data_IF_914362871392
#
_entry.id   IF_914362871392
#
_cell.length_a   1.000
_cell.length_b   1.000
_cell.length_c   1.000
_cell.angle_alpha   90.00
_cell.angle_beta   90.00
_cell.angle_gamma   90.00
#
_symmetry.space_group_name_H-M   'P 1'
#
loop_
_entity.id
_entity.type
_entity.pdbx_description
1 polymer ?
#
# COMPACT_ATOMS: atom_id res chain seq x y z
N UNK A 1 22.58 6.10 -2.85
CA UNK A 1 22.06 5.54 -2.10
C UNK A 1 21.10 5.05 -1.89
N UNK A 2 20.85 3.41 -1.74
CA UNK A 2 19.56 3.01 -2.28
C UNK A 2 18.67 2.99 -0.69
N UNK A 3 17.48 3.58 -1.38
CA UNK A 3 16.46 4.34 0.04
C UNK A 3 15.95 2.53 0.17
N UNK A 4 16.67 1.94 1.48
CA UNK A 4 16.25 0.90 2.03
C UNK A 4 14.33 1.04 2.39
N UNK A 5 13.60 0.54 1.50
CA UNK A 5 11.78 0.87 1.99
C UNK A 5 11.89 1.50 3.43
N UNK A 6 11.52 2.19 3.74
CA UNK A 6 11.13 2.92 5.59
C UNK A 6 10.43 1.99 5.95
N UNK A 7 9.72 1.24 5.30
CA UNK A 7 8.26 0.38 5.83
C UNK A 7 8.81 -1.39 5.41
N UNK A 8 8.43 -1.57 7.03
CA UNK A 8 9.18 -3.11 7.31
C UNK A 8 7.75 -3.93 6.73
N UNK A 9 7.16 -3.68 6.37
CA UNK A 9 5.74 -4.38 5.69
C UNK A 9 5.52 -4.82 3.71
N UNK A 10 5.39 -5.70 3.18
CA UNK A 10 5.82 -5.70 2.04
C UNK A 10 4.40 -5.02 1.36
N UNK A 11 3.14 -4.53 2.15
CA UNK A 11 2.07 -3.57 1.70
C UNK A 11 2.90 -1.97 1.90
N UNK A 12 3.66 -1.73 2.71
CA UNK A 12 3.94 -0.13 2.90
C UNK A 12 5.17 -0.50 1.93
N UNK A 13 5.68 -0.91 1.64
CA UNK A 13 6.80 -0.94 0.50
C UNK A 13 6.36 -0.82 -0.68
N UNK A 14 4.87 -1.29 -1.36
CA UNK A 14 4.61 -1.06 -2.26
C UNK A 14 3.60 0.28 -2.58
N UNK A 15 3.17 0.63 -1.23
CA UNK A 15 2.41 1.90 -1.27
C UNK A 15 3.58 3.06 -0.89
N UNK A 16 4.66 2.73 -0.96
CA UNK A 16 6.36 3.56 -0.65
C UNK A 16 6.37 4.09 -2.01
N UNK A 17 6.43 3.00 -3.14
CA UNK A 17 6.74 3.00 -4.66
C UNK A 17 5.55 4.10 -5.13
N UNK A 18 4.81 3.44 -4.95
CA UNK A 18 3.11 4.18 -5.42
C UNK A 18 3.64 6.08 -4.97
N UNK A 19 3.51 6.03 -4.09
CA UNK A 19 3.67 7.33 -3.73
C UNK A 19 4.39 8.15 -4.08
N UNK A 20 5.94 7.64 -4.58
CA UNK A 20 7.36 8.42 -5.22
C UNK A 20 6.54 8.59 -6.78
N UNK A 21 5.93 7.26 -7.02
CA UNK A 21 5.44 8.32 -8.80
C UNK A 21 4.79 8.54 -8.81
N UNK A 22 3.34 9.05 -7.91
CA UNK A 22 2.78 9.61 -7.86
C UNK A 22 2.70 11.47 -6.96
N UNK A 23 4.24 11.40 -6.87
CA UNK A 23 5.04 12.59 -5.76
C UNK A 23 4.12 13.23 -5.20
N UNK A 24 3.74 12.12 -4.27
CA UNK A 24 2.96 12.49 -2.96
C UNK A 24 2.94 12.00 -1.74
N UNK A 25 3.01 12.96 -0.69
CA UNK A 25 3.61 12.50 0.71
C UNK A 25 2.58 11.25 1.39
N UNK A 26 2.79 10.83 2.26
CA UNK A 26 1.69 10.15 3.27
C UNK A 26 0.95 10.82 3.88
N UNK A 27 1.30 12.13 4.25
CA UNK A 27 0.16 12.84 5.11
C UNK A 27 -1.17 13.50 4.05
N UNK A 28 -0.08 13.53 2.57
CA UNK A 28 -1.11 14.15 1.85
C UNK A 28 -2.09 12.98 1.09
N UNK A 29 -1.53 11.63 1.07
CA UNK A 29 -3.07 10.60 0.88
C UNK A 29 -3.80 10.37 2.20
N UNK A 30 -3.31 10.79 3.52
CA UNK A 30 -3.95 10.40 4.77
C UNK A 30 -4.82 11.56 4.38
N UNK A 31 -4.87 12.86 4.41
CA UNK A 31 -5.38 14.07 3.92
C UNK A 31 -6.97 13.26 2.76
N UNK A 32 -6.18 13.00 1.65
CA UNK A 32 -7.12 12.81 0.46
C UNK A 32 -7.80 11.60 0.81
N UNK A 33 -7.63 10.18 1.46
CA UNK A 33 -8.57 9.33 1.89
C UNK A 33 -9.63 9.19 3.48
N UNK A 34 -9.00 10.89 3.85
CA UNK A 34 -9.93 10.85 4.97
C UNK A 34 -9.23 10.23 6.41
N UNK A 35 -8.11 9.96 6.69
CA UNK A 35 -7.71 9.24 7.53
C UNK A 35 -6.74 10.27 8.17
N UNK A 36 -6.51 9.50 9.24
CA UNK A 36 -5.49 10.21 10.40
C UNK A 36 -4.13 9.82 9.55
N UNK A 37 -2.86 9.97 9.54
CA UNK A 37 -1.60 9.97 9.67
C UNK A 37 -1.14 8.96 9.66
N UNK A 38 -1.51 8.34 11.38
CA UNK A 38 -1.26 7.91 12.27
C UNK A 38 -1.87 6.60 11.91
N UNK A 39 -3.24 6.16 11.36
CA UNK A 39 -3.58 4.93 10.75
C UNK A 39 -3.13 4.84 9.74
N UNK A 40 -2.87 5.62 8.90
CA UNK A 40 -2.26 5.14 7.09
C UNK A 40 -0.81 4.44 7.87
N UNK A 41 0.09 5.03 9.12
CA UNK A 41 1.25 4.43 9.37
C UNK A 41 0.87 3.48 9.86
N UNK A 42 0.32 3.37 11.19
CA UNK A 42 0.01 1.54 11.60
C UNK A 42 -0.64 1.06 10.27
N UNK A 43 -0.85 1.11 9.17
CA UNK A 43 -1.12 0.37 8.05
C UNK A 43 0.47 0.10 7.25
N UNK A 44 0.47 0.98 7.16
CA UNK A 44 1.98 0.99 6.06
C UNK A 44 3.25 0.31 6.60
N UNK A 45 3.46 0.63 8.17
CA UNK A 45 4.41 -0.14 8.64
C UNK A 45 3.45 -1.58 9.23
N UNK A 46 2.73 -1.85 9.03
CA UNK A 46 2.54 -3.49 9.08
C UNK A 46 1.99 -3.67 10.40
N UNK A 47 1.66 -3.10 11.21
CA UNK A 47 0.95 -3.14 12.70
C UNK A 47 -0.15 -3.26 12.63
N UNK A 48 -1.00 -2.42 11.40
CA UNK A 48 -2.86 -2.78 11.32
C UNK A 48 -2.66 -3.64 10.04
N UNK A 49 -3.68 -4.94 9.81
CA UNK A 49 -3.99 -5.09 8.54
C UNK A 49 -4.79 -4.04 7.14
N UNK A 50 -4.01 -4.07 5.86
CA UNK A 50 -4.79 -3.22 5.25
C UNK A 50 -6.13 -4.06 4.78
N UNK A 51 -7.07 -3.41 4.55
CA UNK A 51 -8.91 -4.03 4.29
C UNK A 51 -9.03 -3.86 2.53
N UNK A 52 -9.40 -4.48 2.20
CA UNK A 52 -9.79 -4.67 0.72
C UNK A 52 -9.93 -3.54 -0.08
N UNK A 53 -11.03 -2.97 1.15
CA UNK A 53 -11.48 -1.56 0.88
C UNK A 53 -10.69 -0.73 0.78
N UNK A 54 -9.71 -0.39 1.95
CA UNK A 54 -8.62 0.58 1.78
C UNK A 54 -7.34 0.74 0.86
N UNK A 55 -7.08 -0.80 0.17
CA UNK A 55 -6.40 -0.91 -0.82
C UNK A 55 -7.19 -0.40 -2.41
N UNK A 56 -8.20 -0.33 -2.20
CA UNK A 56 -9.05 0.13 -3.69
C UNK A 56 -8.80 1.80 -3.12
N UNK A 57 -9.25 2.12 -2.18
CA UNK A 57 -9.25 3.62 -2.24
C UNK A 57 -7.90 4.09 -2.52
N UNK A 58 -7.35 3.32 -1.76
CA UNK A 58 -5.19 4.14 -2.14
C UNK A 58 -5.19 3.80 -3.65
N UNK A 59 -5.32 2.79 -4.30
CA UNK A 59 -5.11 2.65 -5.76
C UNK A 59 -6.54 4.02 -6.75
N UNK A 60 -7.39 4.47 -5.97
CA UNK A 60 -8.33 5.58 -6.84
C UNK A 60 -7.52 6.55 -6.84
N UNK A 61 -6.98 7.27 -4.97
CA UNK A 61 -6.43 7.84 -4.59
C UNK A 61 -5.15 8.56 -5.32
N UNK A 62 -4.63 7.54 -5.27
CA UNK A 62 -3.51 7.71 -6.40
C UNK A 62 -3.18 7.28 -7.77
N UNK A 63 -4.73 7.33 -8.90
CA UNK A 63 -4.82 7.24 -10.14
C UNK A 63 -4.01 5.80 -10.53
N UNK A 64 -3.85 4.96 -9.92
CA UNK A 64 -3.02 3.49 -9.99
C UNK A 64 -3.26 2.79 -11.34
N UNK A 65 -2.98 1.93 -12.10
CA UNK A 65 -3.74 1.44 -13.14
C UNK A 65 -4.07 0.43 -12.60
N UNK A 66 -4.37 -0.41 -13.67
CA UNK A 66 -4.89 -1.94 -13.58
C UNK A 66 -3.36 -2.78 -12.73
N UNK A 67 -2.83 -2.89 -13.64
CA UNK A 67 -1.42 -3.30 -12.67
C UNK A 67 -0.60 -2.94 -11.10
N UNK A 68 -1.01 -2.26 -11.15
CA UNK A 68 -0.16 -1.61 -10.16
C UNK A 68 -0.99 -1.63 -8.99
N UNK A 69 -2.56 -1.60 -9.44
CA UNK A 69 -3.66 -1.39 -7.90
C UNK A 69 -3.51 -3.36 -7.92
N UNK A 70 -3.31 -4.24 -8.41
CA UNK A 70 -3.20 -5.31 -8.59
C UNK A 70 -1.80 -5.80 -7.55
N UNK A 71 -0.50 -5.35 -7.96
CA UNK A 71 0.24 -5.02 -7.18
C UNK A 71 0.54 -4.81 -5.71
N UNK A 72 -0.60 -3.95 -5.64
CA UNK A 72 -0.93 -3.65 -4.11
C UNK A 72 -2.08 -4.83 -3.61
N UNK A 73 -2.86 -5.40 -4.20
CA UNK A 73 -3.72 -5.98 -3.31
C UNK A 73 -2.46 -7.63 -2.97
N UNK A 74 -1.62 -7.79 -4.16
CA UNK A 74 -0.74 -9.08 -4.02
C UNK A 74 -0.04 -8.44 -2.60
N UNK A 75 0.42 -7.26 -2.48
CA UNK A 75 1.12 -7.07 -0.93
C UNK A 75 0.53 -7.19 0.60
N UNK A 76 -0.78 -6.49 0.36
CA UNK A 76 -1.55 -6.38 1.11
C UNK A 76 -2.10 -8.09 1.44
N UNK A 77 -2.34 -8.99 0.85
CA UNK A 77 -2.84 -10.29 1.40
C UNK A 77 -1.28 -11.10 1.42
N UNK A 78 -0.26 -11.40 1.08
CA UNK A 78 0.96 -11.44 1.63
C UNK A 78 1.27 -10.64 3.47
N UNK A 79 1.15 -9.36 3.34
CA UNK A 79 0.63 -8.89 4.81
C UNK A 79 -0.12 -9.34 5.70
N UNK A 80 -1.48 -10.08 5.40
CA UNK A 80 -2.73 -10.26 5.90
C UNK A 80 -1.72 -12.21 6.39
N UNK A 81 -1.22 -12.92 6.06
CA UNK A 81 -0.23 -14.13 6.04
C UNK A 81 -0.80 -15.12 4.87
N UNK A 82 -1.56 -14.42 4.01
CA UNK A 82 -1.88 -15.04 2.82
C UNK A 82 -0.46 -16.13 1.96
N UNK A 83 -0.32 -17.49 2.19
CA UNK A 83 0.72 -17.96 1.00
C UNK A 83 -0.43 -18.31 -0.07
N UNK A 84 -0.45 -16.67 -1.04
CA UNK A 84 -0.80 -16.50 -2.41
C UNK A 84 0.65 -17.44 -2.91
N UNK A 85 0.24 -18.68 -3.26
CA UNK A 85 0.45 -19.52 -4.64
C UNK A 85 0.24 -18.89 -5.73
N UNK A 86 0.79 -17.71 -6.11
CA UNK A 86 0.25 -17.30 -7.49
C UNK A 86 0.33 -18.00 -9.00
N UNK A 87 -0.15 -19.30 -8.61
CA UNK A 87 0.29 -20.68 -9.11
C UNK A 87 -1.07 -20.61 -10.22
N UNK A 88 -1.75 -20.07 -11.23
CA UNK A 88 -2.52 -20.28 -12.09
C UNK A 88 -2.29 -18.96 -13.52
N UNK A 89 -2.20 -19.46 -14.56
CA UNK A 89 -1.91 -21.07 -15.18
C UNK A 89 -0.59 -21.02 -16.66
#
# INVERSE_FOLDING_TARGET
>A
MGRRSRYASPFGASVSVALAEARMTQTELAAKTGRSTAYVNQLITGHKKPSPEWVDLIADTLNLSPRERQGLHVAAAKQHGFKLDLTKK
#
